data_IF_598994963632
#
_entry.id   IF_598994963632
#
_cell.length_a   1.000
_cell.length_b   1.000
_cell.length_c   1.000
_cell.angle_alpha   90.00
_cell.angle_beta   90.00
_cell.angle_gamma   90.00
#
_symmetry.space_group_name_H-M   'P 1'
#
loop_
_entity.id
_entity.type
_entity.pdbx_description
1 polymer ?
#
# COMPACT_ATOMS: atom_id res chain seq x y z
N UNK A 1 -31.34 -31.25 4.27
CA UNK A 1 -32.37 -30.78 3.43
C UNK A 1 -31.97 -29.82 2.62
N UNK A 2 -31.43 -29.88 1.63
CA UNK A 2 -30.38 -29.04 0.59
C UNK A 2 -31.84 -28.44 -0.36
N UNK A 3 -31.73 -26.71 0.06
CA UNK A 3 -32.68 -25.82 -0.42
C UNK A 3 -32.49 -26.15 -1.28
N UNK A 4 -33.43 -25.68 -2.75
CA UNK A 4 -33.58 -25.24 -4.39
C UNK A 4 -32.73 -24.53 -4.33
N UNK A 5 -31.69 -24.12 -5.05
CA UNK A 5 -31.19 -22.95 -5.96
C UNK A 5 -31.99 -21.97 -5.96
N UNK A 6 -31.65 -20.30 -5.69
CA UNK A 6 -32.63 -19.11 -5.50
C UNK A 6 -31.89 -18.52 -7.37
N UNK A 7 -33.06 -17.64 -7.68
CA UNK A 7 -32.76 -17.01 -8.75
C UNK A 7 -31.22 -16.71 -9.27
N UNK A 8 -30.64 -15.82 -8.47
CA UNK A 8 -29.64 -15.22 -8.02
C UNK A 8 -28.32 -16.66 -8.07
N UNK A 9 -28.76 -17.88 -6.96
CA UNK A 9 -27.84 -18.74 -6.97
C UNK A 9 -27.49 -19.35 -9.12
N UNK A 10 -28.80 -19.59 -9.57
CA UNK A 10 -28.76 -20.20 -10.94
C UNK A 10 -28.20 -18.84 -11.70
N UNK A 11 -28.53 -17.63 -11.79
CA UNK A 11 -27.87 -16.48 -12.79
C UNK A 11 -25.96 -16.51 -12.16
N UNK A 12 -25.24 -16.76 -11.18
CA UNK A 12 -23.63 -16.68 -10.90
C UNK A 12 -23.47 -17.66 -11.45
N UNK A 13 -24.46 -19.47 -12.08
CA UNK A 13 -24.29 -20.49 -12.36
C UNK A 13 -24.03 -19.89 -13.90
N UNK A 14 -24.45 -19.28 -14.19
CA UNK A 14 -24.42 -18.43 -16.27
C UNK A 14 -23.52 -17.32 -16.25
N UNK A 15 -22.38 -17.19 -15.02
CA UNK A 15 -21.49 -15.67 -14.81
C UNK A 15 -20.08 -16.78 -15.67
N UNK A 16 -19.32 -16.04 -16.19
CA UNK A 16 -18.32 -16.35 -16.42
C UNK A 16 -16.88 -16.55 -15.13
N UNK A 17 -17.39 -16.13 -14.07
CA UNK A 17 -16.68 -15.83 -12.51
C UNK A 17 -15.36 -15.49 -12.79
N UNK A 18 -15.33 -14.49 -13.56
CA UNK A 18 -14.12 -14.08 -13.33
C UNK A 18 -13.76 -12.68 -12.20
N UNK A 19 -14.59 -12.56 -11.93
CA UNK A 19 -14.60 -11.39 -10.61
C UNK A 19 -13.81 -10.01 -10.79
N UNK A 20 -14.06 -9.74 -12.01
CA UNK A 20 -13.24 -8.70 -12.54
C UNK A 20 -14.18 -7.04 -12.57
N UNK A 21 -15.11 -7.36 -11.78
CA UNK A 21 -16.05 -5.86 -11.10
C UNK A 21 -16.15 -4.81 -12.55
N UNK A 22 -16.09 -5.52 -14.06
CA UNK A 22 -16.82 -4.70 -15.35
C UNK A 22 -18.23 -4.23 -15.17
N UNK A 23 -18.64 -4.85 -14.84
CA UNK A 23 -20.00 -4.56 -14.82
C UNK A 23 -20.30 -3.43 -13.13
N UNK A 24 -19.38 -3.24 -12.55
CA UNK A 24 -19.60 -1.78 -11.47
C UNK A 24 -19.74 -2.41 -10.05
N UNK A 25 -20.24 -4.02 -10.12
CA UNK A 25 -20.32 -5.03 -8.50
C UNK A 25 -19.24 -5.35 -8.08
N UNK A 26 -18.95 -5.54 -6.72
CA UNK A 26 -17.72 -6.03 -6.10
C UNK A 26 -17.31 -7.57 -6.68
N UNK A 27 -18.26 -8.46 -7.72
CA UNK A 27 -17.96 -9.42 -8.02
C UNK A 27 -19.47 -9.96 -8.63
N UNK A 28 -18.74 -10.96 -9.07
CA UNK A 28 -20.23 -11.98 -10.07
C UNK A 28 -21.33 -11.95 -9.14
N UNK A 29 -21.40 -12.51 -7.51
CA UNK A 29 -22.19 -12.81 -6.98
C UNK A 29 -22.76 -11.82 -6.72
N UNK A 30 -22.38 -10.40 -6.74
CA UNK A 30 -23.64 -9.27 -6.28
C UNK A 30 -24.14 -8.85 -7.94
N UNK A 31 -23.41 -9.29 -8.62
CA UNK A 31 -24.06 -8.61 -9.87
C UNK A 31 -25.17 -9.43 -10.22
N UNK A 32 -25.04 -10.89 -9.80
CA UNK A 32 -26.42 -12.14 -10.23
C UNK A 32 -27.29 -11.69 -9.44
N UNK A 33 -27.11 -11.08 -7.50
CA UNK A 33 -28.38 -10.73 -7.27
C UNK A 33 -28.99 -9.50 -7.50
N UNK A 34 -28.37 -8.37 -8.08
CA UNK A 34 -28.65 -7.08 -8.66
C UNK A 34 -29.62 -7.57 -9.83
N UNK A 35 -29.49 -8.86 -10.62
CA UNK A 35 -30.35 -8.98 -11.41
C UNK A 35 -31.13 -9.97 -11.19
N UNK A 36 -30.89 -10.41 -10.23
CA UNK A 36 -32.37 -11.40 -9.58
C UNK A 36 -33.37 -10.65 -9.32
N UNK A 37 -32.83 -8.96 -8.47
CA UNK A 37 -34.01 -7.99 -7.67
C UNK A 37 -34.16 -7.47 -8.87
N UNK A 38 -34.28 -7.88 -10.16
CA UNK A 38 -34.63 -6.57 -11.12
C UNK A 38 -33.79 -5.30 -11.04
N UNK A 39 -32.97 -4.90 -10.25
CA UNK A 39 -32.48 -3.78 -9.74
C UNK A 39 -31.00 -3.26 -10.88
N UNK A 40 -30.37 -4.59 -11.58
CA UNK A 40 -29.68 -4.67 -13.03
C UNK A 40 -30.27 -4.92 -13.96
N UNK A 41 -29.72 -4.51 -15.72
CA UNK A 41 -29.89 -5.35 -16.21
C UNK A 41 -28.86 -6.26 -16.56
N UNK A 42 -29.16 -7.92 -17.70
CA UNK A 42 -28.87 -8.70 -17.56
C UNK A 42 -27.54 -8.79 -18.46
N UNK A 43 -27.01 -7.43 -19.03
CA UNK A 43 -25.96 -7.46 -20.50
C UNK A 43 -24.94 -6.56 -19.81
N UNK A 44 -24.49 -6.48 -18.72
CA UNK A 44 -23.41 -5.50 -18.06
C UNK A 44 -21.95 -6.71 -18.19
N UNK A 45 -21.99 -7.83 -18.62
CA UNK A 45 -20.82 -8.62 -18.33
C UNK A 45 -19.64 -8.67 -19.54
N UNK A 46 -19.47 -7.85 -20.06
CA UNK A 46 -18.47 -7.53 -21.24
C UNK A 46 -17.33 -9.38 -21.15
N UNK A 47 -16.96 -9.87 -20.14
CA UNK A 47 -16.67 -11.24 -20.40
C UNK A 47 -17.27 -12.57 -20.63
N UNK A 48 -18.64 -12.32 -20.39
CA UNK A 48 -19.82 -13.24 -20.59
C UNK A 48 -19.96 -13.22 -22.15
N UNK A 49 -19.93 -11.88 -22.62
CA UNK A 49 -19.96 -11.43 -23.95
C UNK A 49 -21.98 -12.11 -24.73
N UNK A 50 -21.99 -11.88 -25.88
CA UNK A 50 -23.13 -12.02 -26.53
C UNK A 50 -23.87 -13.30 -25.87
N UNK A 51 -22.81 -13.89 -25.19
CA UNK A 51 -23.35 -15.73 -25.37
C UNK A 51 -23.83 -15.67 -24.18
N UNK A 52 -23.11 -14.78 -23.30
CA UNK A 52 -23.64 -14.98 -21.31
C UNK A 52 -24.91 -14.24 -21.53
N UNK A 53 -25.03 -13.30 -22.00
CA UNK A 53 -26.82 -12.87 -22.48
C UNK A 53 -27.93 -13.46 -22.64
N UNK A 54 -27.52 -14.39 -23.84
CA UNK A 54 -28.31 -15.29 -24.15
C UNK A 54 -28.48 -16.47 -23.07
N UNK A 55 -27.72 -16.72 -22.19
CA UNK A 55 -28.26 -17.88 -21.58
C UNK A 55 -28.87 -17.04 -20.08
N UNK A 56 -28.17 -15.72 -19.63
CA UNK A 56 -29.08 -14.81 -19.02
C UNK A 56 -30.68 -14.60 -19.09
N UNK A 57 -30.59 -14.24 -20.65
CA UNK A 57 -31.88 -13.69 -21.16
C UNK A 57 -33.15 -15.05 -21.02
N UNK A 58 -32.66 -16.71 -21.34
CA UNK A 58 -33.10 -17.54 -21.53
C UNK A 58 -33.80 -18.31 -20.36
N UNK A 59 -32.87 -18.01 -19.07
CA UNK A 59 -33.16 -18.22 -17.46
C UNK A 59 -34.28 -17.01 -16.72
N UNK A 60 -34.31 -16.15 -17.42
CA UNK A 60 -35.06 -14.85 -17.09
C UNK A 60 -36.33 -14.60 -17.89
N UNK A 61 -36.63 -15.31 -18.93
CA UNK A 61 -37.22 -15.13 -19.82
C UNK A 61 -38.07 -13.68 -20.14
N UNK A 62 -36.68 -13.27 -20.59
CA UNK A 62 -36.64 -12.09 -21.32
C UNK A 62 -36.16 -11.82 -23.06
N UNK A 63 -36.19 -10.57 -23.96
CA UNK A 63 -35.44 -10.79 -24.94
C UNK A 63 -33.92 -10.69 -24.87
N UNK A 64 -33.66 -11.01 -25.86
CA UNK A 64 -31.82 -11.06 -26.46
C UNK A 64 -31.88 -9.32 -26.70
N UNK A 65 -30.62 -8.59 -25.68
CA UNK A 65 -30.13 -7.50 -26.06
C UNK A 65 -29.25 -7.98 -26.43
N UNK A 66 -28.29 -6.36 -26.84
CA UNK A 66 -26.60 -6.48 -26.83
C UNK A 66 -26.28 -6.35 -25.92
N UNK A 67 -24.59 -6.56 -25.88
CA UNK A 67 -24.02 -6.28 -24.39
C UNK A 67 -23.92 -4.37 -24.29
N UNK A 68 -24.00 -4.20 -22.91
CA UNK A 68 -23.88 -2.71 -22.72
C UNK A 68 -22.80 -2.04 -22.85
N UNK A 69 -22.32 -0.96 -23.64
CA UNK A 69 -21.14 -0.43 -24.22
C UNK A 69 -20.43 -0.13 -22.64
N UNK A 70 -21.41 0.47 -22.08
CA UNK A 70 -20.71 1.58 -20.84
C UNK A 70 -19.62 0.76 -20.28
N UNK A 71 -20.25 -0.63 -20.07
CA UNK A 71 -19.50 -1.80 -19.27
C UNK A 71 -17.73 -2.49 -19.73
N UNK A 72 -17.82 -2.04 -20.88
CA UNK A 72 -16.51 -2.12 -22.00
C UNK A 72 -17.46 -3.41 -23.40
N UNK A 73 -16.00 -3.45 -23.77
CA UNK A 73 -16.27 -4.63 -25.08
C UNK A 73 -15.88 -6.18 -24.74
N UNK A 74 -17.00 -7.42 -24.95
CA UNK A 74 -16.44 -8.58 -25.54
C UNK A 74 -14.92 -8.63 -26.16
N UNK A 75 -14.06 -9.50 -25.73
CA UNK A 75 -12.73 -9.75 -25.94
C UNK A 75 -12.31 -11.11 -25.89
N UNK A 76 -11.25 -11.66 -26.56
CA UNK A 76 -10.45 -12.74 -25.80
C UNK A 76 -9.91 -12.75 -24.53
N UNK A 77 -10.15 -13.67 -23.62
CA UNK A 77 -9.33 -14.32 -22.33
C UNK A 77 -7.84 -13.84 -22.84
N UNK A 78 -7.89 -13.19 -21.92
CA UNK A 78 -6.31 -12.32 -21.34
C UNK A 78 -5.83 -13.35 -19.95
N UNK A 79 -4.27 -13.65 -19.68
CA UNK A 79 -4.21 -14.07 -18.82
C UNK A 79 -2.47 -13.06 -18.02
N UNK A 80 -2.69 -12.34 -17.16
CA UNK A 80 -1.47 -11.59 -16.51
C UNK A 80 -0.07 -12.59 -16.53
N UNK A 81 0.78 -11.74 -16.69
CA UNK A 81 2.21 -12.21 -16.88
C UNK A 81 3.03 -11.28 -16.00
N UNK A 82 3.97 -11.45 -15.52
CA UNK A 82 4.55 -10.85 -14.73
C UNK A 82 6.33 -10.72 -15.00
N UNK A 83 6.77 -9.13 -15.36
CA UNK A 83 8.05 -9.62 -15.53
C UNK A 83 9.07 -9.70 -14.07
N UNK A 84 9.38 -11.02 -13.89
CA UNK A 84 10.26 -11.02 -12.69
C UNK A 84 11.33 -10.16 -12.66
N UNK A 85 11.87 -10.01 -13.86
CA UNK A 85 13.18 -9.04 -13.43
C UNK A 85 12.64 -7.31 -12.75
N UNK A 86 11.88 -6.96 -13.53
CA UNK A 86 11.00 -5.82 -12.81
C UNK A 86 10.38 -5.71 -11.53
N UNK A 87 9.54 -6.92 -11.20
CA UNK A 87 9.10 -7.16 -10.23
C UNK A 87 9.85 -6.52 -8.70
N UNK A 88 9.20 -5.91 -8.07
CA UNK A 88 10.16 -5.38 -6.43
C UNK A 88 9.37 -6.49 -5.56
N UNK A 89 8.65 -7.51 -5.69
CA UNK A 89 8.00 -8.26 -4.37
C UNK A 89 7.17 -7.55 -3.50
N UNK A 90 6.32 -6.06 -3.76
CA UNK A 90 5.76 -5.19 -3.57
C UNK A 90 4.19 -5.61 -2.53
N UNK A 91 3.50 -6.92 -2.92
CA UNK A 91 2.49 -7.86 -2.78
C UNK A 91 1.06 -7.13 -3.06
N UNK A 92 0.87 -5.98 -3.73
CA UNK A 92 -0.22 -5.23 -3.85
C UNK A 92 -1.03 -6.01 -4.94
N UNK A 93 -0.47 -6.31 -6.23
CA UNK A 93 -1.10 -7.52 -6.72
C UNK A 93 -1.66 -8.89 -6.47
N UNK A 94 -1.01 -9.45 -5.20
CA UNK A 94 -1.68 -10.39 -4.55
C UNK A 94 -2.71 -10.15 -3.89
N UNK A 95 -3.11 -9.10 -3.56
CA UNK A 95 -3.97 -8.53 -2.69
C UNK A 95 -5.54 -8.11 -3.51
N UNK A 96 -4.72 -7.69 -5.12
CA UNK A 96 -5.93 -7.27 -5.76
C UNK A 96 -6.51 -8.79 -6.54
N UNK A 97 -5.87 -9.67 -6.49
CA UNK A 97 -5.61 -10.91 -6.86
C UNK A 97 -7.13 -11.89 -6.60
N UNK A 98 -8.16 -11.67 -7.44
CA UNK A 98 -9.15 -12.28 -6.63
C UNK A 98 -9.76 -14.05 -6.63
N UNK A 99 -8.89 -14.77 -6.94
CA UNK A 99 -8.74 -15.92 -7.05
C UNK A 99 -7.73 -16.67 -6.57
N UNK A 100 -6.89 -15.67 -5.82
CA UNK A 100 -5.72 -15.90 -5.22
C UNK A 100 -4.56 -16.83 -6.36
N UNK A 101 -4.21 -16.51 -7.80
CA UNK A 101 -3.56 -16.78 -8.93
C UNK A 101 -1.95 -16.19 -8.77
N UNK A 102 -1.75 -15.43 -7.93
CA UNK A 102 -0.28 -14.71 -7.55
C UNK A 102 0.45 -15.41 -6.56
N UNK A 103 1.26 -15.65 -7.03
CA UNK A 103 1.69 -16.72 -5.27
C UNK A 103 3.46 -15.50 -5.32
N UNK A 104 4.15 -15.53 -4.75
CA UNK A 104 5.39 -14.84 -4.01
C UNK A 104 4.90 -14.78 -2.28
N UNK A 105 6.29 -13.48 -2.32
CA UNK A 105 6.17 -13.44 -0.65
C UNK A 105 6.56 -11.54 -0.49
N UNK A 106 6.61 -11.23 0.53
CA UNK A 106 6.94 -9.66 0.80
C UNK A 106 8.83 -10.01 0.28
N UNK A 107 9.34 -8.96 -0.53
CA UNK A 107 10.40 -8.78 -0.86
C UNK A 107 11.22 -9.87 -1.55
N UNK A 108 10.00 -11.02 -2.29
CA UNK A 108 10.29 -11.66 -3.19
C UNK A 108 9.59 -12.28 -4.14
N UNK A 109 9.73 -12.13 -5.61
CA UNK A 109 9.13 -12.44 -6.93
C UNK A 109 8.14 -13.11 -7.27
N UNK A 110 7.33 -12.12 -8.02
CA UNK A 110 5.79 -12.99 -7.97
C UNK A 110 5.30 -13.38 -9.29
N UNK A 111 4.87 -14.47 -9.16
CA UNK A 111 4.84 -15.03 -10.43
C UNK A 111 3.11 -15.52 -10.42
N UNK A 112 2.85 -15.88 -12.06
CA UNK A 112 1.08 -16.00 -12.14
C UNK A 112 0.79 -17.45 -12.10
N UNK A 113 -0.23 -18.24 -11.90
CA UNK A 113 -0.28 -19.58 -11.53
C UNK A 113 -1.39 -19.55 -12.79
N UNK A 114 -1.43 -19.79 -13.61
CA UNK A 114 -2.13 -20.08 -15.33
C UNK A 114 -3.44 -20.35 -15.10
N UNK A 115 -3.37 -21.89 -14.49
CA UNK A 115 -4.85 -22.45 -14.84
C UNK A 115 -5.26 -21.24 -13.86
N UNK A 116 -4.78 -20.88 -12.73
CA UNK A 116 -6.07 -19.93 -11.65
C UNK A 116 -6.09 -18.66 -12.40
N UNK A 117 -5.39 -17.99 -13.42
CA UNK A 117 -5.68 -16.58 -13.49
C UNK A 117 -6.78 -16.58 -14.28
N UNK A 118 -7.65 -15.85 -13.62
CA UNK A 118 -9.53 -15.27 -14.51
C UNK A 118 -9.23 -14.33 -15.68
N UNK A 119 -7.76 -13.51 -15.84
CA UNK A 119 -7.77 -12.53 -16.74
C UNK A 119 -8.80 -11.27 -16.16
N UNK A 120 -8.98 -11.10 -14.79
CA UNK A 120 -9.77 -10.38 -14.18
C UNK A 120 -9.01 -8.98 -14.23
N UNK A 121 -7.33 -8.62 -14.90
CA UNK A 121 -6.45 -7.42 -14.88
C UNK A 121 -7.01 -6.06 -13.72
N UNK A 122 -7.38 -6.81 -13.11
CA UNK A 122 -7.15 -6.05 -11.23
C UNK A 122 -5.74 -5.73 -10.83
N UNK A 123 -5.00 -6.92 -11.18
CA UNK A 123 -3.87 -6.73 -10.28
C UNK A 123 -2.63 -5.60 -11.00
N UNK A 124 -3.12 -4.88 -12.44
CA UNK A 124 -2.44 -4.05 -13.31
C UNK A 124 -2.50 -3.04 -12.17
N UNK A 125 -3.50 -2.16 -12.07
CA UNK A 125 -3.41 -0.90 -11.76
C UNK A 125 -2.42 -0.44 -10.47
N UNK A 126 -2.51 -1.70 -9.38
CA UNK A 126 -1.91 -1.30 -8.22
C UNK A 126 0.05 -1.95 -8.25
N UNK A 127 0.29 -2.27 -9.00
CA UNK A 127 1.39 -2.37 -9.61
C UNK A 127 2.05 -1.14 -9.52
N UNK A 128 3.17 -0.45 -8.59
CA UNK A 128 3.50 0.72 -9.08
C UNK A 128 4.75 0.55 -9.40
N UNK A 129 5.09 -0.48 -10.04
CA UNK A 129 6.24 -1.24 -11.45
C UNK A 129 5.76 -1.01 -12.89
N UNK A 130 4.67 -1.50 -13.04
CA UNK A 130 4.08 -1.64 -14.10
C UNK A 130 4.23 -3.26 -14.88
N UNK A 131 4.83 -3.89 -13.72
CA UNK A 131 5.50 -4.98 -14.73
C UNK A 131 4.43 -6.08 -14.84
N UNK A 132 3.06 -5.48 -14.82
CA UNK A 132 2.37 -7.14 -15.49
C UNK A 132 1.67 -6.96 -16.76
N UNK A 133 1.84 -7.81 -17.57
CA UNK A 133 1.36 -7.33 -18.75
C UNK A 133 -0.23 -8.18 -18.69
N UNK A 134 -0.82 -7.93 -19.49
CA UNK A 134 -2.05 -8.84 -19.77
C UNK A 134 -1.77 -9.75 -21.17
N UNK A 135 -1.62 -10.76 -21.62
CA UNK A 135 -1.39 -11.32 -22.68
C UNK A 135 -3.16 -12.09 -23.01
N UNK A 136 -3.34 -12.42 -24.23
CA UNK A 136 -4.36 -13.09 -24.92
C UNK A 136 -4.24 -14.30 -24.63
N UNK A 137 -4.45 -15.76 -24.21
CA UNK A 137 -4.68 -17.03 -24.19
C UNK A 137 -5.81 -17.87 -24.58
N UNK A 138 -6.46 -16.84 -25.31
CA UNK A 138 -7.97 -17.89 -26.25
C UNK A 138 -7.67 -17.27 -27.64
N UNK A 139 -6.92 -16.69 -28.23
CA UNK A 139 -6.56 -16.48 -29.44
C UNK A 139 -8.43 -15.76 -30.26
N UNK A 140 -8.77 -15.88 -31.07
CA UNK A 140 -10.11 -15.08 -31.13
C UNK A 140 -11.52 -15.70 -30.40
N UNK A 141 -10.86 -16.96 -29.59
CA UNK A 141 -12.66 -16.75 -28.60
C UNK A 141 -13.15 -16.22 -27.92
N UNK A 142 -14.24 -15.93 -27.83
CA UNK A 142 -14.79 -14.69 -26.65
C UNK A 142 -16.24 -15.34 -26.00
N UNK A 143 -16.23 -14.98 -25.20
CA UNK A 143 -17.56 -15.10 -23.88
C UNK A 143 -17.23 -15.89 -23.28
N UNK A 144 -18.36 -17.08 -23.62
CA UNK A 144 -18.15 -18.88 -23.41
C UNK A 144 -17.33 -19.87 -24.36
N UNK A 145 -17.26 -18.94 -25.00
CA UNK A 145 -16.48 -20.00 -25.73
C UNK A 145 -14.84 -19.77 -25.60
N UNK A 146 -14.69 -18.83 -25.19
CA UNK A 146 -13.05 -18.78 -23.98
C UNK A 146 -12.87 -18.97 -22.83
N UNK A 147 -14.47 -20.20 -22.12
CA UNK A 147 -14.62 -20.28 -21.13
C UNK A 147 -15.18 -22.03 -20.76
N UNK A 148 -14.80 -22.87 -20.40
CA UNK A 148 -15.90 -23.97 -20.28
C UNK A 148 -16.24 -23.95 -18.71
N UNK A 149 -17.38 -24.28 -18.55
CA UNK A 149 -18.04 -24.60 -17.07
C UNK A 149 -17.15 -24.68 -15.80
N UNK A 150 -16.48 -25.39 -16.08
CA UNK A 150 -15.53 -26.08 -15.03
C UNK A 150 -14.18 -25.20 -14.12
N UNK A 151 -14.14 -24.39 -15.40
CA UNK A 151 -12.76 -23.48 -14.99
C UNK A 151 -13.55 -22.22 -14.23
N UNK A 152 -15.32 -21.86 -14.95
CA UNK A 152 -15.97 -20.63 -14.11
C UNK A 152 -16.21 -21.38 -12.72
N UNK A 153 -16.59 -22.89 -12.62
CA UNK A 153 -16.72 -23.16 -10.98
C UNK A 153 -15.46 -23.30 -10.56
N UNK A 154 -14.14 -23.43 -10.79
CA UNK A 154 -12.98 -23.82 -10.44
C UNK A 154 -12.47 -21.93 -9.75
N UNK A 155 -12.85 -20.98 -10.18
CA UNK A 155 -12.75 -19.79 -10.03
C UNK A 155 -13.82 -19.24 -8.77
N UNK A 156 -15.21 -19.90 -9.29
CA UNK A 156 -15.57 -19.34 -8.26
C UNK A 156 -15.52 -20.08 -6.89
N UNK A 157 -15.28 -21.25 -6.70
CA UNK A 157 -14.31 -22.10 -5.24
C UNK A 157 -13.30 -21.19 -5.15
N UNK A 158 -12.47 -20.32 -5.85
CA UNK A 158 -11.15 -20.43 -5.34
C UNK A 158 -11.70 -18.55 -5.02
N UNK A 159 -12.06 -17.69 -5.65
CA UNK A 159 -12.81 -16.56 -4.93
C UNK A 159 -13.67 -16.88 -3.95
N UNK A 160 -14.26 -17.82 -3.64
CA UNK A 160 -15.18 -18.25 -2.01
C UNK A 160 -14.02 -18.33 -1.33
N UNK A 161 -13.02 -19.65 -1.55
CA UNK A 161 -12.15 -19.66 -0.48
C UNK A 161 -11.50 -18.13 0.15
N UNK A 162 -10.74 -17.25 -0.65
CA UNK A 162 -9.87 -16.46 -0.82
C UNK A 162 -11.20 -14.92 0.46
N UNK A 163 -12.53 -15.41 -0.32
CA UNK A 163 -12.94 -14.53 0.73
C UNK A 163 -13.26 -14.77 2.38
N UNK A 164 -13.73 -16.07 2.34
CA UNK A 164 -14.00 -17.24 3.54
C UNK A 164 -12.50 -16.48 4.35
N UNK A 165 -11.39 -16.92 3.72
CA UNK A 165 -9.79 -15.93 4.79
C UNK A 165 -9.92 -14.68 4.88
N UNK A 166 -10.05 -14.23 4.31
CA UNK A 166 -10.22 -13.27 4.55
C UNK A 166 -11.10 -12.53 5.63
N UNK A 167 -12.38 -12.85 5.62
CA UNK A 167 -13.38 -12.57 6.29
C UNK A 167 -12.78 -13.37 7.71
N UNK A 168 -12.36 -13.94 8.13
CA UNK A 168 -12.05 -14.87 9.45
C UNK A 168 -10.66 -13.98 9.55
N UNK A 169 -9.85 -13.56 8.96
CA UNK A 169 -8.58 -12.71 9.10
C UNK A 169 -9.09 -11.40 9.53
N UNK A 170 -9.79 -10.64 9.01
CA UNK A 170 -10.40 -9.51 9.69
C UNK A 170 -11.42 -10.03 10.83
N UNK A 171 -12.34 -10.63 11.36
CA UNK A 171 -12.62 -11.20 12.28
C UNK A 171 -11.69 -11.25 13.72
N UNK A 172 -10.58 -12.04 13.52
CA UNK A 172 -9.41 -12.06 14.22
C UNK A 172 -9.03 -10.59 14.70
N UNK A 173 -8.93 -10.04 13.69
CA UNK A 173 -8.26 -8.81 13.76
C UNK A 173 -8.84 -7.36 14.78
N UNK A 174 -10.55 -7.71 14.70
CA UNK A 174 -11.26 -6.80 15.26
C UNK A 174 -11.40 -7.43 16.58
N UNK A 175 -11.53 -8.33 16.88
CA UNK A 175 -11.48 -9.13 18.46
C UNK A 175 -10.24 -8.45 19.17
N UNK A 176 -9.17 -8.80 17.88
CA UNK A 176 -7.77 -8.33 19.01
C UNK A 176 -7.99 -6.68 19.48
N UNK A 177 -8.01 -5.98 18.10
CA UNK A 177 -8.59 -4.71 18.18
C UNK A 177 -9.84 -4.65 19.32
N UNK A 178 -10.92 -4.93 19.43
CA UNK A 178 -11.67 -5.34 20.73
C UNK A 178 -11.06 -5.23 22.05
N UNK A 179 -10.32 -6.19 22.18
CA UNK A 179 -9.30 -6.67 23.54
C UNK A 179 -8.82 -5.84 23.85
N UNK A 180 -7.47 -5.24 22.90
CA UNK A 180 -6.88 -4.05 23.31
C UNK A 180 -7.88 -2.29 23.60
N UNK A 181 -8.82 -2.85 23.27
CA UNK A 181 -9.37 -1.54 23.35
C UNK A 181 -10.41 -1.36 25.37
N UNK A 182 -10.67 -2.57 25.28
CA UNK A 182 -11.37 -3.00 26.55
C UNK A 182 -10.24 -2.97 27.94
N UNK A 183 -9.07 -3.26 27.01
CA UNK A 183 -7.77 -3.26 28.19
C UNK A 183 -7.30 -1.75 28.61
N UNK A 184 -7.20 -0.98 27.95
CA UNK A 184 -7.13 0.45 28.05
C UNK A 184 -8.01 1.02 28.96
N UNK A 185 -9.45 0.84 28.57
CA UNK A 185 -10.60 1.32 29.33
C UNK A 185 -10.52 1.13 30.57
N UNK A 186 -9.96 -0.49 31.42
CA UNK A 186 -9.97 -0.57 32.40
C UNK A 186 -9.00 0.16 33.30
N UNK A 187 -7.74 0.60 32.34
CA UNK A 187 -6.50 0.90 33.14
C UNK A 187 -7.04 2.74 33.20
N UNK A 188 -7.73 3.12 32.95
CA UNK A 188 -8.03 4.48 33.37
C UNK A 188 -8.56 4.65 34.51
N UNK A 189 -8.18 4.98 35.50
CA UNK A 189 -8.39 5.34 36.92
C UNK A 189 -9.45 7.20 36.57
N UNK A 190 -10.10 7.77 36.76
CA UNK A 190 -10.63 8.98 36.56
C UNK A 190 -10.50 9.58 37.00
N UNK A 191 -9.75 10.45 36.85
CA UNK A 191 -8.61 11.75 37.26
C UNK A 191 -9.72 13.00 37.62
N UNK A 192 -10.49 13.23 39.03
CA UNK A 192 -11.01 14.25 39.43
C UNK A 192 -10.96 15.39 38.92
N UNK A 193 -11.78 16.49 38.33
CA UNK A 193 -11.92 17.68 38.22
C UNK A 193 -11.03 18.61 38.99
N UNK A 194 -10.35 19.40 38.87
CA UNK A 194 -9.41 20.32 39.22
C UNK A 194 -10.18 21.33 39.51
N UNK A 195 -10.47 21.57 41.44
CA UNK A 195 -11.04 22.61 41.63
C UNK A 195 -10.34 23.02 43.19
N UNK A 196 -9.26 24.43 42.66
CA UNK A 196 -9.52 25.20 44.08
C UNK A 196 -7.17 25.66 43.97
N UNK A 197 -7.47 26.95 43.95
CA UNK A 197 -5.97 27.73 44.19
C UNK A 197 -5.67 27.75 45.95
N UNK A 198 -4.70 27.11 46.61
CA UNK A 198 -4.10 27.70 47.48
C UNK A 198 -2.39 27.98 47.72
N UNK A 199 -1.66 29.08 48.43
CA UNK A 199 -0.54 28.80 48.08
C UNK A 199 -0.34 28.91 49.48
N UNK A 200 1.14 29.48 49.81
CA UNK A 200 1.97 28.43 50.23
C UNK A 200 2.68 28.68 51.65
N UNK A 201 3.11 27.33 52.42
CA UNK A 201 3.66 27.52 53.78
C UNK A 201 4.94 26.78 54.07
N UNK A 202 5.79 27.41 54.27
CA UNK A 202 7.26 27.33 54.95
C UNK A 202 7.20 26.01 55.83
N UNK A 203 8.26 25.15 55.79
CA UNK A 203 9.27 24.68 57.06
C UNK A 203 10.23 23.50 56.30
N UNK A 204 11.55 24.18 55.89
CA UNK A 204 12.78 24.04 56.58
C UNK A 204 13.33 22.67 56.56
N UNK A 205 14.30 22.38 55.98
CA UNK A 205 15.73 21.38 56.01
C UNK A 205 15.67 20.82 57.24
N UNK A 206 16.74 19.28 56.82
CA UNK A 206 17.86 18.67 57.03
C UNK A 206 18.91 18.25 56.00
N UNK A 207 20.11 18.71 55.91
CA UNK A 207 21.08 18.37 54.71
C UNK A 207 21.82 17.47 55.57
N UNK A 208 22.58 16.29 54.88
CA UNK A 208 24.14 16.07 55.11
C UNK A 208 23.80 14.24 55.62
N UNK A 209 25.03 13.43 55.32
CA UNK A 209 26.10 13.49 54.34
C UNK A 209 26.66 11.83 54.14
N UNK A 210 27.09 11.36 53.29
CA UNK A 210 27.40 10.11 52.53
C UNK A 210 28.71 9.61 53.51
N UNK A 211 29.51 8.93 52.98
CA UNK A 211 29.56 7.91 52.08
C UNK A 211 30.31 6.71 52.04
N UNK A 212 30.03 5.61 51.43
CA UNK A 212 31.19 4.63 50.67
C UNK A 212 30.98 3.35 49.68
N UNK A 213 32.15 3.91 48.89
CA UNK A 213 32.07 2.74 47.52
C UNK A 213 33.56 2.15 47.50
N UNK A 214 34.69 0.66 46.80
CA UNK A 214 34.05 0.15 46.33
C UNK A 214 34.43 -1.24 46.41
N UNK A 215 35.16 -2.41 45.60
CA UNK A 215 34.55 -2.59 44.05
C UNK A 215 34.38 -4.06 43.35
N UNK A 216 34.05 -3.64 42.41
CA UNK A 216 33.54 -5.10 41.51
C UNK A 216 34.53 -5.57 40.96
N UNK A 217 35.00 -7.04 40.48
CA UNK A 217 36.35 -7.75 39.72
C UNK A 217 35.05 -7.59 38.17
N UNK A 218 36.11 -8.05 37.35
CA UNK A 218 36.10 -8.12 36.12
C UNK A 218 36.65 -9.68 36.13
N UNK A 219 36.22 -10.20 35.01
CA UNK A 219 37.39 -10.42 33.85
C UNK A 219 37.13 -10.73 32.34
N UNK A 220 37.83 -10.08 31.77
CA UNK A 220 38.60 -10.24 30.31
C UNK A 220 38.32 -11.05 29.01
N UNK A 221 38.59 -10.30 28.24
CA UNK A 221 38.32 -11.22 26.54
C UNK A 221 39.54 -10.57 25.95
N UNK A 222 40.00 -11.80 25.36
CA UNK A 222 41.13 -11.60 24.26
C UNK A 222 41.72 -10.91 23.47
N UNK A 223 43.32 -10.92 22.80
CA UNK A 223 44.15 -10.35 22.02
C UNK A 223 44.20 -10.84 20.78
N UNK A 224 44.45 -10.32 19.97
CA UNK A 224 44.88 -10.55 18.51
C UNK A 224 45.41 -9.28 17.86
N UNK A 225 46.67 -9.21 16.93
CA UNK A 225 47.37 -8.08 17.00
C UNK A 225 47.81 -8.99 15.39
N UNK A 226 48.59 -7.91 14.41
CA UNK A 226 49.32 -7.89 12.95
C UNK A 226 48.47 -7.91 11.91
N UNK A 227 48.69 -7.09 11.32
CA UNK A 227 50.03 -5.82 10.83
C UNK A 227 49.89 -5.38 9.31
N UNK A 228 50.64 -4.36 8.93
CA UNK A 228 49.56 -3.80 7.92
C UNK A 228 50.53 -2.97 6.45
N UNK A 229 49.48 -3.21 5.35
CA UNK A 229 49.75 -2.27 4.37
C UNK A 229 49.58 -2.95 2.96
N UNK A 230 48.62 -1.91 2.66
CA UNK A 230 48.08 -1.29 0.98
C UNK A 230 47.47 -0.32 0.68
N UNK A 231 47.53 0.73 0.42
CA UNK A 231 46.84 2.14 -0.02
C UNK A 231 45.58 1.61 -0.90
N UNK A 232 44.25 1.87 -0.72
CA UNK A 232 42.97 1.50 -1.27
C UNK A 232 43.06 2.19 -2.59
N UNK A 233 43.26 1.12 -3.70
CA UNK A 233 42.36 1.46 -4.67
C UNK A 233 40.89 1.09 -4.67
N UNK A 234 39.87 2.32 -4.90
CA UNK A 234 38.81 2.33 -4.92
C UNK A 234 38.29 1.05 -5.39
N UNK A 235 36.88 0.49 -4.48
CA UNK A 235 37.07 -0.71 -4.88
C UNK A 235 35.65 -0.74 -6.04
N UNK A 236 35.11 -1.61 -6.72
CA UNK A 236 34.51 -2.10 -7.69
C UNK A 236 33.07 -1.74 -7.31
N UNK A 237 32.99 -2.10 -5.80
CA UNK A 237 31.40 -1.55 -5.33
C UNK A 237 31.35 -0.50 -4.82
N UNK A 238 32.35 0.47 -4.83
CA UNK A 238 32.54 2.00 -4.63
C UNK A 238 31.77 2.65 -5.93
N UNK A 239 32.40 2.17 -7.40
CA UNK A 239 32.03 2.76 -8.15
C UNK A 239 30.68 2.07 -8.66
N UNK A 240 29.93 0.92 -8.16
CA UNK A 240 28.64 0.08 -8.26
C UNK A 240 28.02 1.12 -7.75
N UNK A 241 28.21 1.62 -6.29
CA UNK A 241 27.30 2.71 -5.90
C UNK A 241 27.26 3.96 -6.09
N UNK A 242 28.10 4.48 -7.00
CA UNK A 242 28.42 5.86 -7.38
C UNK A 242 27.71 5.78 -8.92
N UNK A 243 27.74 4.81 -9.44
CA UNK A 243 26.48 4.75 -10.47
C UNK A 243 25.22 4.73 -10.15
N UNK A 244 24.68 3.38 -9.18
CA UNK A 244 23.40 3.74 -8.78
C UNK A 244 22.72 5.10 -8.24
N UNK A 245 23.89 5.73 -7.69
CA UNK A 245 23.41 6.87 -7.03
C UNK A 245 23.34 8.12 -8.41
N UNK A 246 24.21 8.23 -9.18
CA UNK A 246 24.19 8.90 -10.35
C UNK A 246 23.10 8.79 -11.29
N UNK A 247 22.59 7.53 -11.16
CA UNK A 247 21.21 7.17 -12.03
C UNK A 247 19.81 7.56 -11.19
N UNK A 248 19.35 7.29 -10.22
CA UNK A 248 19.16 7.63 -8.94
C UNK A 248 18.67 9.33 -9.09
N UNK A 249 19.82 10.11 -9.14
CA UNK A 249 20.14 11.71 -9.47
C UNK A 249 19.42 11.79 -10.93
N UNK A 250 19.87 11.33 -12.04
CA UNK A 250 19.20 11.35 -13.10
C UNK A 250 17.79 11.05 -13.56
N UNK A 251 17.39 10.39 -12.63
CA UNK A 251 15.86 9.87 -12.66
C UNK A 251 15.26 11.08 -11.76
N UNK A 252 15.17 11.42 -10.98
CA UNK A 252 14.82 12.99 -10.24
C UNK A 252 14.89 14.37 -10.83
N UNK A 253 15.95 14.27 -11.25
CA UNK A 253 16.33 15.66 -12.14
C UNK A 253 14.90 15.56 -13.58
N UNK A 254 14.85 13.88 -14.43
CA UNK A 254 13.67 14.16 -15.53
C UNK A 254 12.83 14.37 -15.13
N UNK A 255 11.85 13.70 -13.65
CA UNK A 255 10.92 14.02 -12.91
C UNK A 255 10.82 15.25 -12.86
N UNK A 256 11.82 15.90 -11.91
CA UNK A 256 11.15 17.53 -12.07
C UNK A 256 11.33 18.25 -13.30
N UNK A 257 11.96 17.93 -14.58
CA UNK A 257 11.96 18.45 -15.17
C UNK A 257 10.55 18.32 -16.25
N UNK A 258 10.29 17.06 -16.21
CA UNK A 258 8.40 16.56 -16.32
C UNK A 258 7.69 17.09 -15.48
N UNK A 259 7.71 17.41 -14.37
CA UNK A 259 6.25 18.16 -13.55
C UNK A 259 6.69 19.62 -13.95
N UNK A 260 7.84 20.34 -14.08
CA UNK A 260 7.88 21.64 -14.39
C UNK A 260 7.20 21.90 -15.82
N UNK A 261 7.74 20.75 -16.74
CA UNK A 261 6.55 20.84 -18.30
C UNK A 261 5.40 20.26 -18.31
N UNK A 262 4.77 19.82 -17.59
CA UNK A 262 3.51 19.40 -17.50
C UNK A 262 2.91 20.51 -16.43
N UNK A 263 3.57 21.33 -15.71
CA UNK A 263 3.10 22.52 -14.93
C UNK A 263 2.96 23.78 -15.64
N UNK A 264 3.81 23.70 -16.51
CA UNK A 264 3.73 25.16 -17.82
C UNK A 264 3.00 24.96 -18.80
N UNK A 265 2.43 23.47 -19.05
CA UNK A 265 0.97 23.58 -19.92
C UNK A 265 -0.02 22.71 -19.00
N UNK A 266 -0.27 23.22 -17.52
CA UNK A 266 -1.13 23.41 -16.63
C UNK A 266 -2.03 22.41 -16.47
N UNK A 267 -1.80 21.37 -16.55
CA UNK A 267 -1.84 20.05 -16.66
C UNK A 267 -1.07 18.88 -15.03
N UNK A 268 -0.80 20.36 -14.29
CA UNK A 268 -0.08 19.53 -12.64
C UNK A 268 -1.21 19.27 -12.40
N UNK A 269 -0.64 18.58 -10.95
CA UNK A 269 -1.90 17.92 -10.15
C UNK A 269 -3.04 18.96 -9.59
N UNK A 270 -4.11 19.46 -9.76
CA UNK A 270 -4.80 20.07 -9.81
C UNK A 270 -5.75 20.05 -8.30
N UNK A 271 -4.95 18.72 -7.64
CA UNK A 271 -5.97 18.42 -6.04
C UNK A 271 -5.49 19.87 -4.90
N UNK A 272 -4.95 20.67 -5.27
CA UNK A 272 -4.57 21.76 -4.20
C UNK A 272 -4.79 23.17 -4.79
N UNK A 273 -4.91 23.07 -6.08
CA UNK A 273 -5.59 24.64 -6.17
C UNK A 273 -6.95 24.65 -6.49
N UNK A 274 -7.73 25.99 -5.77
CA UNK A 274 -9.23 26.04 -5.63
C UNK A 274 -10.01 25.02 -4.72
N UNK A 275 -9.63 24.82 -3.94
CA UNK A 275 -10.44 24.18 -2.71
C UNK A 275 -10.77 24.83 -2.03
N UNK A 276 -12.38 24.66 -0.97
CA UNK A 276 -13.09 25.65 -0.47
C UNK A 276 -12.65 26.05 0.72
N UNK A 277 -12.80 27.14 0.83
CA UNK A 277 -12.69 27.86 2.31
C UNK A 277 -12.30 27.30 3.15
N UNK A 278 -13.11 26.21 3.59
CA UNK A 278 -13.14 25.41 4.79
C UNK A 278 -12.17 24.72 4.67
N UNK A 279 -11.50 24.00 3.52
CA UNK A 279 -10.49 23.24 3.16
C UNK A 279 -8.81 23.45 3.26
N UNK A 280 -9.05 24.87 2.87
CA UNK A 280 -8.24 25.82 2.90
C UNK A 280 -7.24 25.96 4.57
N UNK A 281 -8.46 26.51 5.10
CA UNK A 281 -8.31 26.68 6.59
C UNK A 281 -7.96 25.40 7.26
N UNK A 282 -8.35 24.07 7.24
CA UNK A 282 -7.52 22.93 7.43
C UNK A 282 -6.30 22.51 6.84
N UNK A 283 -6.34 22.89 5.93
CA UNK A 283 -4.37 22.82 5.57
C UNK A 283 -3.77 24.00 6.09
N UNK A 284 -3.86 24.98 6.25
CA UNK A 284 -3.09 26.22 6.92
C UNK A 284 -2.88 25.47 8.43
N UNK A 285 -4.38 25.54 8.77
CA UNK A 285 -4.21 24.63 10.30
C UNK A 285 -2.79 23.65 10.58
N UNK A 286 -3.22 22.67 9.62
CA UNK A 286 -2.39 21.67 9.49
C UNK A 286 -0.80 21.96 9.42
N UNK A 287 -0.82 22.51 8.39
CA UNK A 287 0.80 23.37 8.52
C UNK A 287 1.64 24.12 9.27
N UNK A 288 0.34 24.94 10.26
CA UNK A 288 0.76 26.00 11.46
C UNK A 288 1.42 24.50 12.52
N UNK A 289 0.56 23.80 12.43
CA UNK A 289 0.92 22.34 13.76
C UNK A 289 2.20 22.30 13.46
N UNK A 290 2.25 22.10 11.78
CA UNK A 290 4.00 21.11 11.61
C UNK A 290 5.17 22.16 11.96
N UNK A 291 4.48 23.34 11.62
CA UNK A 291 5.80 24.48 11.98
C UNK A 291 6.31 24.43 13.36
N UNK A 292 5.61 24.01 14.09
CA UNK A 292 5.33 24.32 15.73
C UNK A 292 5.63 23.45 15.89
N UNK A 293 5.92 22.16 15.26
CA UNK A 293 6.64 20.80 15.32
C UNK A 293 8.26 20.90 14.69
N UNK A 294 8.60 21.65 14.27
CA UNK A 294 9.92 21.63 13.75
C UNK A 294 9.88 21.31 12.35
N UNK A 295 8.77 20.65 11.93
CA UNK A 295 9.40 20.04 10.17
C UNK A 295 9.28 20.61 9.02
N UNK A 296 9.75 21.89 8.93
CA UNK A 296 10.28 22.66 8.00
C UNK A 296 10.91 22.18 7.14
N UNK A 297 11.32 21.34 6.03
CA UNK A 297 12.60 21.26 5.25
C UNK A 297 12.20 21.65 4.14
N UNK A 298 13.01 22.82 3.84
CA UNK A 298 13.37 23.48 2.76
C UNK A 298 14.60 24.12 3.20
N UNK A 299 15.82 23.76 3.39
CA UNK A 299 16.95 24.19 3.24
C UNK A 299 17.05 23.87 1.76
N UNK A 300 17.44 24.66 0.85
CA UNK A 300 17.82 24.43 -0.71
C UNK A 300 19.94 24.92 -0.18
N UNK A 301 20.22 23.68 -0.79
CA UNK A 301 21.73 23.53 0.04
C UNK A 301 22.54 24.52 -0.69
N UNK A 302 23.73 24.83 -0.14
CA UNK A 302 25.03 25.89 0.00
C UNK A 302 25.76 25.53 1.06
N UNK A 303 26.97 25.61 0.73
CA UNK A 303 27.94 25.34 1.11
C UNK A 303 28.50 24.77 2.96
N UNK A 304 29.50 23.74 2.78
CA UNK A 304 29.83 23.67 3.87
C UNK A 304 30.48 24.82 4.95
N UNK A 305 30.15 24.87 6.07
CA UNK A 305 31.18 25.81 7.04
C UNK A 305 31.04 25.02 8.42
N UNK A 306 32.56 24.43 8.88
CA UNK A 306 33.04 23.60 9.78
C UNK A 306 32.76 24.26 10.81
N UNK A 307 32.60 23.90 12.29
CA UNK A 307 32.08 23.96 13.24
C UNK A 307 33.08 24.76 14.52
N UNK A 308 33.52 25.72 14.84
CA UNK A 308 34.50 26.69 15.33
C UNK A 308 35.14 25.53 16.46
N UNK A 309 35.96 25.75 17.14
CA UNK A 309 37.03 25.42 18.24
C UNK A 309 36.39 25.80 19.03
N UNK A 310 36.48 25.03 20.74
CA UNK A 310 36.25 25.21 21.91
C UNK A 310 37.43 26.32 22.08
N UNK A 311 36.83 27.45 23.04
CA UNK A 311 37.64 28.47 23.87
C UNK A 311 38.45 28.07 24.58
N UNK A 312 39.81 28.52 24.49
CA UNK A 312 40.95 27.72 24.97
C UNK A 312 40.82 28.69 26.22
N UNK A 313 41.23 27.59 27.61
CA UNK A 313 41.57 28.86 28.73
C UNK A 313 42.86 29.79 29.14
N UNK A 314 42.93 30.80 29.22
CA UNK A 314 43.78 31.92 29.82
C UNK A 314 45.27 31.53 30.14
N UNK A 315 45.87 32.08 29.20
CA UNK A 315 46.97 32.99 29.54
C UNK A 315 47.67 34.67 29.48
N UNK A 316 47.50 34.80 30.99
CA UNK A 316 48.41 36.10 30.70
C UNK A 316 49.43 36.57 30.78
N UNK A 317 49.78 37.27 29.82
CA UNK A 317 50.88 37.70 29.45
C UNK A 317 51.04 38.74 28.67
N UNK A 318 52.03 40.02 29.11
CA UNK A 318 52.82 40.70 28.61
C UNK A 318 52.17 41.76 27.50
N UNK A 319 52.50 43.38 27.92
CA UNK A 319 52.95 44.13 28.37
C UNK A 319 53.11 45.71 28.42
N UNK A 320 53.13 46.56 29.03
CA UNK A 320 53.90 47.55 28.33
C UNK A 320 53.41 49.40 28.97
N UNK A 321 53.66 50.19 29.87
CA UNK A 321 53.68 51.37 29.93
C UNK A 321 52.98 52.55 30.39
N UNK A 322 52.94 52.83 31.55
CA UNK A 322 53.39 54.17 32.02
C UNK A 322 53.53 53.83 33.66
#
# INVERSE_FOLDING_TARGET
MTASPSLADRIDDLLPQTQCTKCGYSGCRPYAQAVADGTASYNQCPPGGQQGIARLASLLDRPLIPLNPANGVERARARAVIDETVCIGCTLCMQACPVDAIVGAPKQLHTVLADWCTGCDLCVAPCPVDCIEMVSVTGTATGWDAWSPQQADAARRRHARRNARLAKERDVAQQRAAARRATMSSDATPVPPASGWASPGTVRERISAEPGHPPSATPAAATATGMPGAGPMASSQDHAAARKQAIIQAALERARKKKEELAAQGLGPRNTSDVSPAVQAQIDAAEARRRRLGWDTDERGGAASEPPPPPDARRDGSDLDA
#
